data_IF_650610902659
#
_entry.id   IF_650610902659
#
_cell.length_a   1.000
_cell.length_b   1.000
_cell.length_c   1.000
_cell.angle_alpha   90.00
_cell.angle_beta   90.00
_cell.angle_gamma   90.00
#
_symmetry.space_group_name_H-M   'P 1'
#
loop_
_entity.id
_entity.type
_entity.pdbx_description
1 polymer ?
#
# COMPACT_ATOMS: atom_id res chain seq x y z
N UNK A 1 -35.91 -5.61 -4.83
CA UNK A 1 -36.00 -4.23 -5.07
C UNK A 1 -37.19 -3.52 -4.85
N UNK A 2 -36.86 -2.09 -3.87
CA UNK A 2 -38.02 -1.25 -3.60
C UNK A 2 -37.90 0.18 -4.57
N UNK A 3 -39.04 0.12 -5.99
CA UNK A 3 -38.80 0.93 -6.58
C UNK A 3 -39.04 3.15 -5.95
N UNK A 4 -39.92 2.60 -5.06
CA UNK A 4 -40.53 4.05 -4.38
C UNK A 4 -39.44 4.13 -3.39
N UNK A 5 -39.03 3.43 -2.69
CA UNK A 5 -37.77 4.27 -1.69
C UNK A 5 -36.01 3.80 -2.37
N UNK A 6 -36.31 3.59 -3.50
CA UNK A 6 -34.85 3.62 -4.34
C UNK A 6 -33.89 2.41 -4.19
N UNK A 7 -34.44 1.14 -3.19
CA UNK A 7 -33.56 0.56 -2.39
C UNK A 7 -33.64 -1.10 -2.67
N UNK A 8 -32.57 -1.68 -2.83
CA UNK A 8 -32.57 -3.34 -2.66
C UNK A 8 -31.59 -3.95 -1.70
N UNK A 9 -32.56 -5.59 -1.53
CA UNK A 9 -31.31 -5.99 -0.99
C UNK A 9 -31.42 -7.73 -1.49
N UNK A 10 -30.26 -8.04 -1.09
CA UNK A 10 -29.91 -9.36 -2.29
C UNK A 10 -29.54 -10.62 -1.15
N UNK A 11 -29.30 -11.50 -1.05
CA UNK A 11 -29.34 -12.84 -0.09
C UNK A 11 -28.44 -13.83 -1.48
N UNK A 12 -27.34 -14.32 -0.94
CA UNK A 12 -27.17 -15.83 -1.17
C UNK A 12 -26.37 -15.43 -2.70
N UNK A 13 -25.25 -15.56 -3.02
CA UNK A 13 -24.23 -15.70 -3.66
C UNK A 13 -24.78 -14.69 -4.58
N UNK A 14 -24.73 -12.79 -4.22
CA UNK A 14 -24.69 -12.02 -4.60
C UNK A 14 -23.54 -11.28 -5.98
N UNK A 15 -24.04 -10.76 -6.65
CA UNK A 15 -22.85 -10.01 -7.65
C UNK A 15 -23.37 -8.54 -8.15
N UNK A 16 -22.86 -7.45 -7.53
CA UNK A 16 -23.12 -6.40 -7.91
C UNK A 16 -22.46 -5.70 -9.03
N UNK A 17 -22.68 -5.69 -10.56
CA UNK A 17 -21.05 -5.42 -11.43
C UNK A 17 -21.65 -4.24 -12.26
N UNK A 18 -20.97 -2.95 -12.02
CA UNK A 18 -20.83 -1.43 -12.92
C UNK A 18 -19.88 -1.95 -13.32
N UNK A 19 -20.61 -1.77 -14.76
CA UNK A 19 -19.61 -2.21 -16.33
C UNK A 19 -19.10 -1.02 -16.85
N UNK A 20 -19.85 0.32 -16.38
CA UNK A 20 -19.56 1.42 -16.46
C UNK A 20 -18.10 1.73 -16.02
N UNK A 21 -17.78 1.53 -13.93
CA UNK A 21 -16.71 1.75 -13.51
C UNK A 21 -15.76 0.81 -13.85
N UNK A 22 -15.95 -0.11 -14.54
CA UNK A 22 -15.13 -1.92 -14.17
C UNK A 22 -15.45 -1.94 -12.86
N UNK A 23 -15.96 -2.42 -11.46
CA UNK A 23 -15.91 -2.33 -10.61
C UNK A 23 -17.28 -3.73 -10.35
N UNK A 24 -16.89 -4.68 -9.69
CA UNK A 24 -18.02 -5.78 -8.84
C UNK A 24 -17.97 -5.56 -7.27
N UNK A 25 -19.03 -5.54 -6.77
CA UNK A 25 -19.02 -6.21 -5.54
C UNK A 25 -19.53 -7.62 -5.14
N UNK A 26 -19.31 -8.00 -4.40
CA UNK A 26 -20.16 -9.91 -4.66
C UNK A 26 -20.15 -10.58 -2.48
N UNK A 27 -21.31 -10.63 -2.23
CA UNK A 27 -21.25 -11.62 -0.99
C UNK A 27 -22.38 -12.24 -1.15
N UNK A 28 -22.68 -12.72 0.27
CA UNK A 28 -24.36 -13.53 0.75
C UNK A 28 -25.12 -12.68 1.18
N UNK A 29 -24.10 -11.35 1.52
CA UNK A 29 -25.65 -10.53 1.90
C UNK A 29 -25.23 -8.76 1.35
N UNK A 30 -25.99 -8.50 0.22
CA UNK A 30 -26.06 -7.03 -0.09
C UNK A 30 -27.19 -6.33 -0.15
N UNK A 31 -26.38 -4.96 0.12
CA UNK A 31 -27.93 -3.81 -0.08
C UNK A 31 -27.17 -2.59 -0.89
N UNK A 32 -27.98 -2.48 -1.59
CA UNK A 32 -27.95 -0.99 -2.38
C UNK A 32 -28.89 0.34 -2.11
N UNK A 33 -28.82 1.29 -1.72
CA UNK A 33 -29.64 2.41 -2.22
C UNK A 33 -29.39 3.62 -3.14
N UNK A 34 -29.88 3.98 -4.10
CA UNK A 34 -29.95 4.33 -5.31
C UNK A 34 -30.05 5.96 -4.89
N UNK A 35 -31.20 6.12 -4.19
CA UNK A 35 -31.41 7.67 -3.54
C UNK A 35 -29.82 8.41 -2.91
N UNK A 36 -29.62 7.25 -2.16
CA UNK A 36 -28.06 7.95 -1.52
C UNK A 36 -26.80 7.28 -2.20
N UNK A 37 -27.23 6.70 -2.90
CA UNK A 37 -26.04 6.33 -3.60
C UNK A 37 -25.11 5.42 -2.75
N UNK A 38 -25.50 4.36 -1.76
CA UNK A 38 -25.05 3.57 -0.99
C UNK A 38 -25.10 2.56 -0.98
N UNK A 39 -23.99 1.39 -0.91
CA UNK A 39 -24.09 0.13 -1.19
C UNK A 39 -23.00 -0.84 0.14
N UNK A 40 -23.32 -1.78 0.31
CA UNK A 40 -23.14 -2.51 1.55
C UNK A 40 -23.16 -4.29 0.86
N UNK A 41 -21.79 -4.67 1.17
CA UNK A 41 -21.55 -5.96 1.10
C UNK A 41 -20.83 -7.00 2.17
N UNK A 42 -21.58 -7.86 2.85
CA UNK A 42 -21.34 -8.64 3.73
C UNK A 42 -20.94 -10.39 3.52
N UNK A 43 -20.45 -10.96 4.65
CA UNK A 43 -20.37 -12.43 4.39
C UNK A 43 -19.45 -13.05 3.23
N UNK A 44 -18.76 -13.18 3.18
CA UNK A 44 -17.58 -13.36 2.19
C UNK A 44 -17.39 -12.01 1.07
N UNK A 45 -17.91 -10.68 1.85
CA UNK A 45 -17.62 -9.73 0.92
C UNK A 45 -16.38 -9.41 0.23
N UNK A 46 -16.12 -9.36 -1.40
CA UNK A 46 -14.80 -9.21 -1.96
C UNK A 46 -15.31 -7.88 -3.25
N UNK A 47 -14.73 -7.06 -2.87
CA UNK A 47 -14.95 -5.70 -3.89
C UNK A 47 -13.88 -6.20 -5.39
N UNK A 48 -14.26 -6.22 -5.77
CA UNK A 48 -13.31 -6.35 -7.54
C UNK A 48 -12.74 -5.43 -8.27
N UNK A 49 -11.77 -4.59 -8.87
CA UNK A 49 -11.83 -3.52 -9.65
C UNK A 49 -10.84 -4.15 -10.92
N UNK A 50 -11.56 -3.98 -12.00
CA UNK A 50 -10.88 -4.56 -13.19
C UNK A 50 -10.97 -3.75 -13.91
N UNK A 51 -10.48 -2.40 -14.01
CA UNK A 51 -10.40 -1.21 -14.86
C UNK A 51 -8.85 -1.29 -14.67
N UNK A 52 -8.44 -1.44 -14.87
CA UNK A 52 -6.84 -1.68 -15.13
C UNK A 52 -6.71 -3.10 -15.21
N UNK A 53 -5.54 -3.44 -16.57
CA UNK A 53 -5.41 -4.85 -16.87
C UNK A 53 -5.19 -5.99 -15.98
N UNK A 54 -4.86 -6.01 -14.92
CA UNK A 54 -4.89 -7.05 -13.78
C UNK A 54 -5.99 -6.52 -12.67
N UNK A 55 -6.86 -7.50 -12.45
CA UNK A 55 -8.02 -7.49 -11.38
C UNK A 55 -7.62 -7.05 -9.87
N UNK A 56 -7.89 -6.18 -9.01
CA UNK A 56 -7.38 -5.81 -7.50
C UNK A 56 -8.49 -6.41 -7.06
N UNK A 57 -8.11 -7.47 -5.83
CA UNK A 57 -9.17 -7.46 -5.42
C UNK A 57 -9.23 -7.68 -3.98
N UNK A 58 -10.46 -6.79 -2.97
CA UNK A 58 -10.33 -6.72 -1.55
C UNK A 58 -11.63 -7.10 -1.07
N UNK A 59 -11.31 -8.20 -0.22
CA UNK A 59 -12.03 -9.12 0.76
C UNK A 59 -11.64 -7.85 2.45
N UNK A 60 -13.17 -8.11 3.16
CA UNK A 60 -13.05 -8.20 4.15
C UNK A 60 -14.29 -8.63 4.86
N UNK A 61 -14.61 -8.74 5.89
CA UNK A 61 -15.98 -8.99 6.85
C UNK A 61 -16.99 -7.94 6.38
N UNK A 62 -16.74 -6.88 6.06
CA UNK A 62 -17.87 -5.37 5.81
C UNK A 62 -16.97 -4.87 4.87
N UNK A 63 -17.67 -4.53 3.60
CA UNK A 63 -17.55 -3.52 2.65
C UNK A 63 -18.78 -2.62 2.27
N UNK A 64 -18.21 -1.45 2.80
CA UNK A 64 -19.73 -0.17 2.37
C UNK A 64 -19.17 0.71 1.75
N UNK A 65 -19.91 1.16 0.71
CA UNK A 65 -19.90 2.66 -0.05
C UNK A 65 -20.71 3.78 0.15
N UNK A 66 -20.03 4.96 0.23
CA UNK A 66 -20.65 5.71 0.82
C UNK A 66 -21.06 6.92 -0.37
N UNK A 67 -21.73 7.16 -0.84
CA UNK A 67 -21.61 8.15 -1.74
C UNK A 67 -22.40 9.89 -0.88
N UNK A 68 -20.64 11.13 -1.00
CA UNK A 68 -21.44 12.09 -0.09
C UNK A 68 -21.90 13.17 -1.54
N UNK A 69 -22.27 14.51 -1.06
CA UNK A 69 -22.55 15.19 -2.38
C UNK A 69 -23.51 14.78 -3.73
N UNK A 70 -24.33 13.63 -3.28
CA UNK A 70 -24.73 13.17 -4.68
C UNK A 70 -25.66 14.10 -5.41
N UNK A 71 -26.01 14.18 -6.44
CA UNK A 71 -26.43 15.01 -7.75
C UNK A 71 -26.27 16.53 -7.15
N UNK A 72 -24.68 16.43 -6.65
CA UNK A 72 -24.36 17.47 -7.40
C UNK A 72 -22.64 17.94 -7.89
N UNK A 73 -22.22 18.44 -8.70
CA UNK A 73 -20.69 19.02 -8.55
C UNK A 73 -19.51 18.38 -8.14
N UNK A 74 -19.87 18.42 -6.61
CA UNK A 74 -18.63 18.01 -5.40
C UNK A 74 -18.94 16.61 -4.92
N UNK A 75 -19.97 15.92 -5.70
CA UNK A 75 -19.93 14.27 -5.52
C UNK A 75 -18.55 13.86 -5.63
N UNK A 76 -18.48 13.05 -4.44
CA UNK A 76 -17.50 11.79 -4.06
C UNK A 76 -17.91 10.94 -3.25
N UNK A 77 -17.03 9.86 -3.26
CA UNK A 77 -17.08 8.58 -3.16
C UNK A 77 -16.03 7.85 -1.75
N UNK A 78 -16.79 7.18 -0.83
CA UNK A 78 -15.58 6.36 0.23
C UNK A 78 -16.55 4.92 0.35
N UNK A 79 -15.29 4.15 -0.03
CA UNK A 79 -14.96 2.10 0.36
C UNK A 79 -14.72 2.31 1.80
N UNK A 80 -15.44 1.87 2.72
CA UNK A 80 -14.87 1.37 4.00
C UNK A 80 -14.92 -0.04 3.63
N UNK A 81 -13.35 -0.55 3.91
CA UNK A 81 -13.42 -2.05 4.03
C UNK A 81 -13.05 -2.43 5.86
N UNK A 82 -13.83 -3.41 6.54
CA UNK A 82 -13.96 -3.32 7.66
C UNK A 82 -13.29 -4.95 8.18
N UNK A 83 -12.79 -4.58 9.37
CA UNK A 83 -12.03 -6.32 9.50
C UNK A 83 -11.08 -7.44 8.98
N UNK A 84 -9.87 -7.79 9.28
CA UNK A 84 -9.05 -8.47 8.29
C UNK A 84 -9.10 -8.21 7.11
N UNK A 85 -9.09 -6.81 6.56
CA UNK A 85 -8.38 -6.52 4.98
C UNK A 85 -7.68 -7.21 4.56
N UNK A 86 -7.75 -8.12 3.22
CA UNK A 86 -6.92 -8.31 2.36
C UNK A 86 -7.07 -8.27 1.22
N UNK A 87 -5.70 -7.29 0.57
CA UNK A 87 -5.94 -6.93 -1.00
C UNK A 87 -5.28 -7.75 -1.48
N UNK A 88 -5.31 -7.84 -2.74
CA UNK A 88 -4.59 -8.77 -3.63
C UNK A 88 -4.51 -8.39 -5.45
N UNK A 89 -3.18 -8.04 -5.88
CA UNK A 89 -3.01 -8.13 -7.29
C UNK A 89 -2.00 -8.83 -7.44
N UNK A 90 -1.53 -9.34 -8.88
CA UNK A 90 -0.19 -9.79 -9.17
C UNK A 90 1.03 -8.97 -8.84
N UNK A 91 1.38 -7.91 -8.59
CA UNK A 91 2.21 -7.34 -8.68
C UNK A 91 2.12 -6.47 -7.46
N UNK A 92 1.03 -6.80 -6.40
CA UNK A 92 1.05 -5.63 -5.10
C UNK A 92 0.06 -6.72 -3.97
N UNK A 93 0.38 -6.85 -3.16
CA UNK A 93 -0.51 -7.52 -1.95
C UNK A 93 -0.33 -6.90 -0.71
N UNK A 94 -1.74 -6.37 -0.01
CA UNK A 94 -1.99 -6.16 1.42
C UNK A 94 -2.61 -6.33 2.53
N UNK A 95 -2.54 -6.29 3.82
CA UNK A 95 -3.56 -7.20 4.59
C UNK A 95 -3.33 -5.82 5.95
N UNK A 96 -4.30 -5.81 6.30
CA UNK A 96 -5.01 -4.37 7.90
C UNK A 96 -5.85 -4.91 8.26
N UNK A 97 -6.10 -4.33 9.63
CA UNK A 97 -7.45 -4.40 10.29
C UNK A 97 -8.70 -3.90 9.31
N UNK A 98 -8.46 -2.43 8.60
CA UNK A 98 -9.20 -1.72 8.08
C UNK A 98 -9.21 -0.68 6.95
N UNK A 99 -10.11 -0.74 5.93
CA UNK A 99 -8.88 0.46 4.56
C UNK A 99 -10.13 1.23 4.48
N UNK A 100 -9.71 2.71 4.53
CA UNK A 100 -10.70 3.60 3.62
C UNK A 100 -10.10 4.30 2.60
N UNK A 101 -10.90 3.89 1.17
CA UNK A 101 -10.51 4.93 -0.15
C UNK A 101 -11.47 6.04 -0.31
N UNK A 102 -11.33 6.91 -0.53
CA UNK A 102 -11.41 8.01 -0.86
C UNK A 102 -11.08 8.89 -1.97
N UNK A 103 -12.22 9.15 -3.10
CA UNK A 103 -12.33 9.50 -4.35
C UNK A 103 -11.98 11.21 -3.91
N UNK A 104 -12.11 11.83 -3.41
CA UNK A 104 -12.27 13.30 -3.52
C UNK A 104 -10.61 13.51 -3.42
N UNK A 105 -9.47 13.00 -2.62
CA UNK A 105 -8.15 12.98 -2.54
C UNK A 105 -7.35 12.11 -3.18
N UNK A 106 -8.49 11.04 -4.20
CA UNK A 106 -7.52 9.82 -4.19
C UNK A 106 -6.40 9.27 -3.30
N UNK A 107 -7.03 9.23 -1.81
CA UNK A 107 -6.21 8.41 -1.40
C UNK A 107 -7.16 7.00 -0.61
N UNK A 108 -5.72 5.95 -0.57
CA UNK A 108 -6.24 5.10 0.34
C UNK A 108 -5.59 4.92 1.89
N UNK A 109 -5.78 4.68 2.64
CA UNK A 109 -5.58 4.47 3.95
C UNK A 109 -5.80 2.99 4.51
N UNK A 110 -5.19 2.84 4.92
CA UNK A 110 -5.02 1.47 5.63
C UNK A 110 -4.48 1.39 7.13
N UNK A 111 -5.32 0.89 8.06
CA UNK A 111 -5.09 1.38 9.25
C UNK A 111 -5.03 -0.16 10.16
N UNK A 112 -4.68 0.23 11.65
CA UNK A 112 -4.00 -0.70 11.95
C UNK A 112 -3.24 -2.00 11.75
N UNK A 113 -1.35 -1.82 11.76
CA UNK A 113 -0.79 -2.18 11.65
C UNK A 113 -0.57 -3.00 10.16
N UNK A 114 -0.62 -2.13 9.36
CA UNK A 114 -0.67 -2.48 7.74
C UNK A 114 0.36 -3.03 7.38
N UNK A 115 0.49 -4.23 6.40
CA UNK A 115 1.60 -5.23 5.21
C UNK A 115 1.15 -4.92 4.31
N UNK A 116 2.21 -4.65 3.68
CA UNK A 116 1.92 -4.11 1.76
C UNK A 116 3.30 -5.12 1.25
N UNK A 117 2.88 -6.02 0.30
CA UNK A 117 4.51 -7.04 -0.21
C UNK A 117 4.42 -6.11 -1.83
N UNK A 118 5.21 -5.90 -1.89
CA UNK A 118 5.35 -5.57 -3.87
C UNK A 118 6.58 -6.10 -4.71
N UNK A 119 6.57 -7.40 -5.14
CA UNK A 119 7.89 -8.25 -5.28
C UNK A 119 8.79 -8.37 -4.06
N UNK A 120 10.01 -8.35 -4.02
CA UNK A 120 10.57 -8.69 -2.89
C UNK A 120 10.62 -8.16 -1.88
N UNK A 121 10.10 -7.21 -1.74
CA UNK A 121 9.88 -5.95 -0.46
C UNK A 121 8.83 -5.99 0.55
N UNK A 122 8.93 -5.83 1.27
CA UNK A 122 7.71 -5.83 2.55
C UNK A 122 7.79 -4.00 2.95
N UNK A 123 6.82 -3.74 3.45
CA UNK A 123 6.68 -2.23 3.70
C UNK A 123 5.55 -2.17 5.12
N UNK A 124 5.68 -1.82 6.28
CA UNK A 124 5.01 -1.97 7.54
C UNK A 124 5.27 -0.68 8.01
N UNK A 125 4.01 -0.58 9.28
CA UNK A 125 3.58 0.75 9.61
C UNK A 125 2.68 0.82 10.30
N UNK A 126 2.06 1.85 11.49
CA UNK A 126 0.81 1.57 12.06
C UNK A 126 -0.25 2.04 11.19
N UNK A 127 0.28 3.55 10.73
CA UNK A 127 -0.48 3.71 9.23
C UNK A 127 0.07 3.71 7.53
N UNK A 128 -0.84 3.41 7.15
CA UNK A 128 0.00 3.49 5.48
C UNK A 128 -0.98 4.41 4.73
N UNK A 129 -0.63 5.43 3.77
CA UNK A 129 -1.37 6.37 2.38
C UNK A 129 -0.76 6.00 1.37
N UNK A 130 -1.81 5.44 0.82
CA UNK A 130 -1.49 5.60 -0.85
C UNK A 130 -2.04 6.70 -1.41
N UNK A 131 -1.48 7.79 -1.95
CA UNK A 131 -2.48 8.56 -2.67
C UNK A 131 -1.77 8.13 -4.32
N UNK A 132 -3.39 8.52 -5.31
CA UNK A 132 -3.55 7.98 -6.42
C UNK A 132 -3.49 9.29 -7.17
N UNK A 133 -2.08 9.26 -8.51
CA UNK A 133 -3.47 9.91 -9.65
C UNK A 133 -3.45 8.99 -11.07
N UNK A 134 -4.84 9.57 -11.54
CA UNK A 134 -5.66 9.23 -12.22
C UNK A 134 -5.78 7.42 -12.45
N UNK A 135 -4.45 6.91 -12.43
CA UNK A 135 -4.25 5.46 -12.45
C UNK A 135 -3.63 4.70 -11.41
N UNK A 136 -2.56 5.58 -11.47
CA UNK A 136 -1.42 4.63 -10.91
C UNK A 136 -0.99 5.46 -9.49
N UNK A 137 0.21 5.09 -8.51
CA UNK A 137 0.28 5.72 -6.98
C UNK A 137 1.06 7.07 -7.63
N UNK A 138 1.00 7.85 -6.96
CA UNK A 138 2.13 8.95 -6.82
C UNK A 138 2.80 8.91 -5.68
N UNK A 139 2.55 8.85 -4.93
CA UNK A 139 2.98 8.73 -3.38
C UNK A 139 2.25 7.98 -2.48
N UNK A 140 3.36 7.59 -2.16
CA UNK A 140 3.01 6.66 -0.56
C UNK A 140 3.76 6.97 0.74
N UNK A 141 2.86 7.26 2.24
CA UNK A 141 3.47 7.81 3.16
C UNK A 141 2.69 6.56 4.26
N UNK A 142 4.08 6.04 5.07
CA UNK A 142 3.84 5.37 6.10
C UNK A 142 4.48 6.02 6.96
N UNK A 143 3.46 5.95 8.24
CA UNK A 143 3.42 7.25 8.86
C UNK A 143 3.62 5.92 10.32
N UNK A 144 4.40 6.11 11.51
CA UNK A 144 5.29 5.59 12.76
C UNK A 144 5.53 4.16 12.49
N UNK A 145 6.40 4.26 12.92
CA UNK A 145 7.07 2.50 13.17
C UNK A 145 7.49 2.02 11.40
N UNK A 146 7.62 3.05 10.73
CA UNK A 146 7.77 2.87 9.47
C UNK A 146 9.19 2.15 9.45
N UNK A 147 9.04 0.62 8.63
CA UNK A 147 9.76 -0.19 8.47
C UNK A 147 9.64 -0.51 6.86
N UNK A 148 11.08 -1.00 5.99
CA UNK A 148 11.00 -2.07 4.67
C UNK A 148 11.93 -2.72 5.03
N UNK A 149 11.44 -4.08 4.63
CA UNK A 149 12.61 -5.00 4.44
C UNK A 149 12.63 -5.81 3.17
N UNK A 150 13.81 -5.83 2.21
CA UNK A 150 14.19 -6.63 0.47
C UNK A 150 15.00 -7.42 0.92
N UNK A 151 14.73 -8.80 1.05
CA UNK A 151 15.26 -10.01 0.60
C UNK A 151 16.19 -9.91 -0.37
N UNK A 152 17.45 -10.29 0.14
CA UNK A 152 18.57 -10.13 -1.10
C UNK A 152 18.88 -11.59 -1.63
N UNK A 153 19.30 -12.60 0.02
CA UNK A 153 19.25 -13.97 -0.80
C UNK A 153 18.51 -14.55 0.28
N UNK A 154 18.86 -15.77 0.48
CA UNK A 154 17.59 -16.75 1.81
C UNK A 154 18.41 -16.61 2.97
N UNK A 155 19.53 -15.35 3.36
CA UNK A 155 19.42 -14.83 4.77
C UNK A 155 20.26 -13.59 4.98
N UNK A 156 19.91 -12.73 3.38
CA UNK A 156 20.48 -11.60 3.67
C UNK A 156 18.96 -10.38 3.52
N UNK A 157 18.91 -9.17 4.05
CA UNK A 157 17.87 -8.65 4.27
C UNK A 157 18.30 -7.03 4.38
N UNK A 158 18.03 -6.09 3.16
CA UNK A 158 17.99 -4.84 2.99
C UNK A 158 16.50 -4.47 4.17
N UNK A 159 17.39 -3.67 4.85
CA UNK A 159 16.34 -2.91 5.58
C UNK A 159 16.33 -1.36 5.97
N UNK A 160 15.34 -0.92 6.00
CA UNK A 160 15.20 0.57 6.52
C UNK A 160 14.41 0.81 7.44
N UNK A 161 14.62 1.69 8.68
CA UNK A 161 13.14 1.80 9.57
C UNK A 161 13.68 3.43 10.36
N UNK A 162 12.26 4.28 10.35
CA UNK A 162 12.30 5.44 10.84
C UNK A 162 10.73 5.63 11.13
N UNK A 163 10.86 7.09 11.63
CA UNK A 163 9.71 7.07 12.13
C UNK A 163 8.58 7.72 11.25
N UNK A 164 8.81 7.90 10.38
CA UNK A 164 7.87 8.16 8.59
C UNK A 164 8.48 7.74 7.89
N UNK A 165 7.86 7.08 6.26
CA UNK A 165 8.69 7.38 4.91
C UNK A 165 7.73 7.56 4.13
N UNK A 166 8.52 8.05 3.52
CA UNK A 166 7.67 8.84 1.63
C UNK A 166 8.30 8.24 0.89
N UNK A 167 7.40 7.45 -0.12
CA UNK A 167 7.65 6.76 -1.09
C UNK A 167 6.69 7.51 -2.76
N UNK A 168 7.92 8.30 -3.07
CA UNK A 168 7.32 9.10 -4.48
C UNK A 168 7.66 8.47 -6.28
N UNK A 169 6.70 8.45 -6.85
CA UNK A 169 6.71 7.41 -7.54
C UNK A 169 6.67 8.51 -8.85
N UNK A 170 7.07 8.12 -10.09
CA UNK A 170 6.95 8.64 -11.41
C UNK A 170 6.16 8.18 -12.81
N UNK A 171 5.15 7.41 -13.08
CA UNK A 171 5.01 6.54 -14.20
C UNK A 171 4.81 5.21 -13.82
N UNK A 172 4.51 4.69 -11.98
CA UNK A 172 4.36 3.98 -11.37
C UNK A 172 5.95 3.30 -11.32
N UNK A 173 6.78 3.72 -11.46
CA UNK A 173 8.38 3.49 -10.69
C UNK A 173 8.59 4.38 -9.52
N UNK A 174 8.94 3.90 -8.79
CA UNK A 174 9.72 4.76 -7.35
C UNK A 174 10.62 5.33 -7.74
N UNK A 175 11.09 6.80 -7.43
CA UNK A 175 11.99 7.94 -7.83
C UNK A 175 12.29 8.33 -6.64
N UNK A 176 12.04 8.21 -5.21
CA UNK A 176 12.27 8.90 -4.49
C UNK A 176 11.94 8.20 -3.46
N UNK A 177 12.71 7.93 -2.31
CA UNK A 177 12.49 7.81 -0.74
C UNK A 177 13.16 8.14 0.09
N UNK A 178 12.30 9.42 1.00
CA UNK A 178 12.15 9.89 2.40
C UNK A 178 12.02 9.55 3.46
N UNK A 179 12.97 8.74 4.20
CA UNK A 179 12.96 8.66 6.07
C UNK A 179 13.09 9.48 6.95
N UNK A 180 12.53 9.37 7.63
CA UNK A 180 12.64 11.06 8.40
C UNK A 180 12.65 10.37 9.95
N UNK A 181 13.43 10.71 10.97
CA UNK A 181 13.57 10.58 12.40
C UNK A 181 13.92 8.99 12.97
N UNK A 182 14.69 9.42 13.37
CA UNK A 182 15.72 7.87 14.01
C UNK A 182 15.86 6.87 12.95
N UNK A 183 16.45 7.71 11.58
CA UNK A 183 16.49 6.55 10.57
C UNK A 183 17.80 5.49 10.91
N UNK A 184 17.87 4.27 10.72
CA UNK A 184 18.17 3.04 10.78
C UNK A 184 18.02 2.71 8.97
N UNK A 185 19.51 2.47 8.95
CA UNK A 185 19.41 1.37 7.43
C UNK A 185 20.70 0.17 7.42
N UNK A 186 20.45 -1.03 7.16
CA UNK A 186 21.09 -2.25 6.91
C UNK A 186 20.89 -2.59 5.49
N UNK A 187 21.94 -2.56 4.75
CA UNK A 187 22.39 -2.44 3.09
C UNK A 187 23.17 -3.57 2.63
N UNK A 188 23.20 -3.93 1.96
CA UNK A 188 23.76 -5.17 1.30
C UNK A 188 24.24 -5.36 0.16
N UNK A 189 25.14 -3.90 -0.22
CA UNK A 189 25.49 -3.61 -1.48
C UNK A 189 26.02 -5.10 -2.50
N UNK A 190 26.06 -5.11 -3.67
CA UNK A 190 26.54 -6.00 -4.64
C UNK A 190 27.40 -5.63 -6.04
N UNK A 191 28.01 -6.62 -5.81
CA UNK A 191 29.11 -6.26 -7.24
C UNK A 191 28.35 -6.10 -8.31
N UNK A 192 28.75 -5.13 -9.33
CA UNK A 192 27.76 -5.16 -10.56
C UNK A 192 28.38 -6.22 -11.37
N UNK A 193 29.22 -7.29 -11.39
CA UNK A 193 30.11 -8.16 -12.71
C UNK A 193 28.92 -9.66 -12.12
N UNK A 194 29.14 -9.73 -10.63
CA UNK A 194 28.44 -11.41 -10.50
C UNK A 194 26.80 -11.35 -9.38
N UNK A 195 26.64 -10.52 -9.07
CA UNK A 195 25.82 -10.09 -7.57
C UNK A 195 26.11 -10.52 -6.82
N UNK A 196 27.48 -10.97 -6.04
CA UNK A 196 27.95 -10.51 -4.96
C UNK A 196 27.74 -9.71 -3.99
N UNK A 197 27.19 -10.48 -2.36
CA UNK A 197 27.46 -9.23 -1.54
C UNK A 197 28.98 -9.25 -1.37
N UNK A 198 29.38 -7.57 -1.20
CA UNK A 198 30.74 -7.33 -0.98
C UNK A 198 30.39 -6.61 0.51
N UNK A 199 29.36 -6.57 1.03
CA UNK A 199 29.57 -6.37 2.97
C UNK A 199 28.73 -5.81 3.10
N UNK A 200 28.01 -5.14 4.64
CA UNK A 200 26.86 -5.00 5.26
C UNK A 200 27.58 -3.39 5.82
N UNK A 201 26.73 -2.64 5.34
CA UNK A 201 26.49 -0.99 5.58
C UNK A 201 25.68 -1.14 6.67
N UNK A 202 26.02 -0.68 7.65
CA UNK A 202 24.82 -0.11 8.58
C UNK A 202 25.07 1.16 8.78
N UNK A 203 24.28 2.04 8.77
CA UNK A 203 24.41 3.26 8.71
C UNK A 203 23.08 3.51 10.11
N UNK A 204 22.93 5.09 11.11
CA UNK A 204 22.24 5.45 11.41
C UNK A 204 22.14 6.91 11.47
N UNK A 205 20.72 8.12 11.00
CA UNK A 205 20.86 9.16 11.11
C UNK A 205 19.62 9.87 10.95
N UNK A 206 19.33 10.84 11.16
CA UNK A 206 18.09 11.73 11.53
C UNK A 206 17.22 12.07 10.06
N UNK A 207 17.63 11.55 8.92
CA UNK A 207 16.68 11.78 7.71
C UNK A 207 17.67 11.26 6.65
N UNK A 208 17.06 10.53 6.02
CA UNK A 208 17.98 9.87 5.15
C UNK A 208 16.73 10.19 3.41
N UNK A 209 17.68 10.61 2.59
CA UNK A 209 17.03 10.59 1.12
C UNK A 209 17.99 9.73 -0.02
N UNK A 210 16.49 8.93 -0.47
CA UNK A 210 17.47 7.78 -1.38
C UNK A 210 16.81 7.92 -3.13
N UNK A 211 17.27 8.11 -3.87
CA UNK A 211 17.07 7.97 -4.91
C UNK A 211 17.35 7.04 -6.22
N UNK A 212 16.00 6.61 -6.75
CA UNK A 212 16.38 5.72 -7.08
C UNK A 212 15.90 5.69 -8.99
N UNK A 213 16.35 4.46 -9.78
CA UNK A 213 16.31 4.57 -11.06
C UNK A 213 16.52 3.10 -11.22
N UNK A 214 15.53 2.65 -12.00
CA UNK A 214 15.35 1.17 -12.86
C UNK A 214 15.42 0.20 -11.59
N UNK A 215 14.70 0.90 -10.26
CA UNK A 215 14.32 -0.52 -8.85
C UNK A 215 15.63 -0.41 -8.28
N UNK A 216 16.80 0.07 -8.62
CA UNK A 216 17.84 0.76 -7.82
C UNK A 216 18.33 1.47 -7.46
N UNK A 217 19.02 1.87 -6.07
CA UNK A 217 19.39 2.98 -5.46
C UNK A 217 20.90 3.77 -6.12
N UNK A 218 20.53 4.56 -7.17
CA UNK A 218 21.32 5.51 -7.40
C UNK A 218 22.28 6.15 -6.50
N UNK A 219 21.60 6.83 -5.75
CA UNK A 219 21.77 7.79 -4.86
C UNK A 219 21.43 7.61 -2.98
N UNK A 220 22.21 7.66 -2.35
CA UNK A 220 21.50 7.89 -0.72
C UNK A 220 22.54 9.35 0.07
N UNK A 221 21.47 9.85 0.59
CA UNK A 221 22.18 11.20 1.50
C UNK A 221 21.47 10.65 3.22
N UNK A 222 22.42 10.79 3.76
CA UNK A 222 22.15 11.13 5.17
C UNK A 222 22.16 12.59 5.29
N UNK A 223 21.01 13.38 6.04
CA UNK A 223 21.30 14.92 6.05
C UNK A 223 20.57 14.88 7.58
N UNK A 224 21.68 15.95 8.51
CA UNK A 224 21.99 15.74 9.55
C UNK A 224 23.06 14.99 10.33
N UNK A 225 23.18 14.65 11.64
CA UNK A 225 23.40 13.40 12.47
C UNK A 225 23.80 12.47 11.65
N UNK A 226 24.83 11.87 11.00
CA UNK A 226 24.88 10.10 10.40
C UNK A 226 25.99 10.04 11.06
N UNK A 227 25.79 8.57 11.58
CA UNK A 227 27.03 7.57 11.98
C UNK A 227 26.66 6.02 10.92
N UNK A 228 27.88 5.62 10.21
CA UNK A 228 28.06 4.48 9.37
C UNK A 228 29.09 3.44 9.47
N UNK A 229 28.90 2.63 9.71
CA UNK A 229 29.93 1.43 9.42
C UNK A 229 29.90 0.33 8.11
N UNK A 230 30.79 0.28 7.65
CA UNK A 230 30.90 -0.92 6.48
C UNK A 230 31.92 -2.06 7.16
N UNK A 231 31.14 -3.41 7.32
CA UNK A 231 31.34 -4.73 7.34
C UNK A 231 31.66 -5.33 5.69
N UNK A 232 33.49 -6.05 5.83
CA UNK A 232 33.16 -6.91 4.65
C UNK A 232 31.98 -8.26 5.32
N UNK A 233 32.27 -9.13 3.93
CA UNK A 233 31.10 -10.31 4.33
C UNK A 233 31.68 -10.66 5.67
N UNK A 234 33.17 -11.72 5.65
CA UNK A 234 33.75 -12.15 6.47
C UNK A 234 33.63 -11.47 7.78
N UNK A 235 33.66 -10.09 8.08
CA UNK A 235 33.64 -9.55 9.37
C UNK A 235 32.71 -9.11 9.65
N UNK A 236 31.37 -9.35 9.30
CA UNK A 236 30.36 -9.23 9.84
C UNK A 236 30.14 -9.77 11.62
N UNK A 237 30.06 -8.60 12.76
CA UNK A 237 29.55 -9.28 13.79
C UNK A 237 28.30 -9.78 14.06
N UNK A 238 28.25 -11.28 15.22
CA UNK A 238 27.36 -12.13 15.15
C UNK A 238 25.97 -11.42 15.14
N UNK A 239 26.02 -10.19 15.75
CA UNK A 239 24.94 -9.62 16.59
C UNK A 239 24.45 -8.42 15.72
N UNK A 240 24.51 -8.29 14.27
CA UNK A 240 24.28 -7.40 13.45
C UNK A 240 23.85 -8.14 12.13
#
# INVERSE_FOLDING_TARGET
YDRVLGYGEAFENVQMNDTINKNMLTGNYCFYNEITGSALATQRAVAIDYSQGDSLFMHGDTLRLITYNINTDSMYREMRVYHKVRAYRTDVQAVCDSLVYNSKDSCMTMYTDPILWHGAQQVLGEEIKAYMNDSTIDWVHIINQAFTIEQKDSVHYNQVSGKEMKGFFVAGDMRQVDVNGNVLVIFYPVEERDSSLIGLNYAEGSFLRMLLKDRRMEKGAFIGKANGTMYPMDLIPAEK
#
